data_IF_942658542288
#
_entry.id   IF_942658542288
#
_cell.length_a   1.000
_cell.length_b   1.000
_cell.length_c   1.000
_cell.angle_alpha   90.00
_cell.angle_beta   90.00
_cell.angle_gamma   90.00
#
_symmetry.space_group_name_H-M   'P 1'
#
loop_
_entity.id
_entity.type
_entity.pdbx_description
1 polymer ?
#
# COMPACT_ATOMS: atom_id res chain seq x y z
N UNK A 1 0.49 19.42 -27.98
CA UNK A 1 0.46 19.93 -27.27
C UNK A 1 -0.76 19.72 -26.02
N UNK A 2 -0.50 18.91 -25.00
CA UNK A 2 -1.18 18.17 -24.07
C UNK A 2 -2.31 18.97 -23.47
N UNK A 3 -3.76 18.53 -23.56
CA UNK A 3 -5.01 18.42 -22.66
C UNK A 3 -4.37 18.17 -21.47
N UNK A 4 -4.86 18.97 -20.33
CA UNK A 4 -4.88 19.23 -19.19
C UNK A 4 -6.19 19.10 -18.46
N UNK A 5 -6.53 17.49 -18.52
CA UNK A 5 -7.86 17.18 -17.70
C UNK A 5 -7.38 17.07 -16.03
N UNK A 6 -7.68 17.79 -15.13
CA UNK A 6 -7.59 17.71 -13.85
C UNK A 6 -8.92 17.17 -13.26
N UNK A 7 -8.87 15.87 -12.68
CA UNK A 7 -9.97 14.51 -12.06
C UNK A 7 -9.68 14.74 -10.39
N UNK A 8 -10.71 15.28 -9.82
CA UNK A 8 -10.55 14.59 -8.29
C UNK A 8 -10.98 15.69 -7.39
N UNK A 9 -11.66 16.07 -6.59
CA UNK A 9 -11.88 15.82 -5.13
C UNK A 9 -13.52 16.28 -4.78
N UNK A 10 -13.92 14.78 -4.53
CA UNK A 10 -15.53 15.27 -3.56
C UNK A 10 -15.23 14.53 -2.35
N UNK A 11 -14.96 15.42 -1.17
CA UNK A 11 -14.83 15.19 -0.06
C UNK A 11 -16.00 14.81 0.30
N UNK A 12 -17.34 14.00 0.70
CA UNK A 12 -17.95 13.81 1.24
C UNK A 12 -17.94 13.80 2.85
N UNK A 13 -18.79 15.19 3.32
CA UNK A 13 -18.67 15.20 5.03
C UNK A 13 -20.10 14.79 5.37
N UNK A 14 -19.80 13.49 6.18
CA UNK A 14 -21.13 12.94 6.95
C UNK A 14 -21.83 14.34 7.93
N UNK A 15 -23.32 14.45 7.68
CA UNK A 15 -24.25 14.74 8.17
C UNK A 15 -24.25 14.46 9.79
N UNK A 16 -23.68 15.17 10.45
CA UNK A 16 -24.46 14.89 12.04
C UNK A 16 -26.01 15.27 12.27
N UNK A 17 -27.51 14.42 12.70
CA UNK A 17 -27.97 15.23 13.10
C UNK A 17 -28.63 14.91 14.93
N UNK A 18 -28.42 16.31 15.60
CA UNK A 18 -28.34 16.17 17.14
C UNK A 18 -29.93 15.92 17.45
N UNK A 19 -30.68 15.27 18.08
CA UNK A 19 -31.74 15.23 18.32
C UNK A 19 -31.38 15.04 19.72
N UNK A 20 -32.15 15.98 20.80
CA UNK A 20 -32.39 16.54 21.60
C UNK A 20 -33.11 15.53 22.90
N UNK A 21 -33.02 15.39 23.99
CA UNK A 21 -33.77 14.27 25.20
C UNK A 21 -33.67 15.46 26.47
N UNK A 22 -35.50 16.16 26.09
CA UNK A 22 -35.78 17.22 27.19
C UNK A 22 -35.51 16.08 28.56
N UNK A 23 -34.79 16.05 29.13
CA UNK A 23 -35.52 15.93 31.16
C UNK A 23 -36.94 16.68 31.10
N UNK A 24 -38.02 15.70 31.29
CA UNK A 24 -38.90 15.88 32.42
C UNK A 24 -39.59 15.29 33.71
N UNK A 25 -39.18 15.89 34.45
CA UNK A 25 -39.40 15.63 36.19
C UNK A 25 -40.68 15.36 36.55
N UNK A 26 -41.23 14.00 37.18
CA UNK A 26 -41.97 13.85 37.86
C UNK A 26 -41.76 13.08 38.44
N UNK A 27 -41.46 13.03 40.05
CA UNK A 27 -41.50 12.15 41.12
C UNK A 27 -42.75 12.46 41.83
N UNK A 28 -43.03 11.18 42.11
CA UNK A 28 -44.70 10.58 42.52
C UNK A 28 -43.68 9.63 43.63
N UNK A 29 -43.34 10.08 44.73
CA UNK A 29 -43.57 9.18 46.11
C UNK A 29 -44.38 9.48 47.16
N UNK A 30 -45.14 8.59 47.34
CA UNK A 30 -46.28 8.14 48.37
C UNK A 30 -46.11 7.19 48.09
N UNK A 31 -45.81 6.57 50.03
CA UNK A 31 -45.65 5.35 50.51
C UNK A 31 -46.93 4.51 50.70
N UNK A 32 -47.17 3.44 49.77
CA UNK A 32 -47.78 2.26 49.96
C UNK A 32 -47.31 0.97 50.83
N UNK A 33 -47.70 0.67 52.29
CA UNK A 33 -46.98 -0.09 53.10
C UNK A 33 -47.45 -1.66 52.32
N UNK A 34 -46.35 -1.91 51.36
CA UNK A 34 -46.07 -3.21 50.54
C UNK A 34 -46.26 -4.43 51.59
N UNK A 35 -47.49 -4.85 52.12
CA UNK A 35 -47.16 -6.16 52.45
C UNK A 35 -46.65 -6.79 51.74
N UNK A 36 -45.35 -7.62 51.54
CA UNK A 36 -44.82 -8.48 50.60
C UNK A 36 -45.52 -9.68 50.59
N UNK A 37 -45.85 -9.71 49.39
CA UNK A 37 -46.05 -10.58 48.84
C UNK A 37 -44.95 -12.05 48.98
N UNK A 38 -45.82 -13.22 49.92
CA UNK A 38 -45.34 -14.17 49.69
C UNK A 38 -44.48 -14.92 48.88
N UNK A 39 -45.26 -14.77 47.52
CA UNK A 39 -44.55 -15.79 46.41
C UNK A 39 -44.15 -14.92 45.77
N UNK A 40 -43.30 -13.68 46.27
CA UNK A 40 -42.90 -12.77 45.58
C UNK A 40 -41.24 -13.37 45.00
N UNK A 41 -40.78 -15.18 45.83
CA UNK A 41 -39.14 -15.22 45.70
C UNK A 41 -39.76 -16.25 44.66
N UNK A 42 -40.72 -16.87 44.73
CA UNK A 42 -41.31 -17.85 43.50
C UNK A 42 -41.81 -16.55 42.20
N UNK A 43 -41.36 -15.28 41.67
CA UNK A 43 -41.26 -14.75 40.95
C UNK A 43 -40.85 -15.33 39.98
N UNK A 44 -41.05 -15.46 38.45
CA UNK A 44 -41.15 -16.41 37.49
C UNK A 44 -39.37 -15.02 36.95
N UNK A 45 -38.56 -15.87 37.90
CA UNK A 45 -36.97 -15.54 37.32
C UNK A 45 -36.81 -16.37 36.43
N UNK A 46 -36.74 -15.73 34.91
CA UNK A 46 -36.29 -16.05 33.64
C UNK A 46 -34.48 -15.91 34.05
N UNK A 47 -34.14 -17.10 34.77
CA UNK A 47 -33.02 -17.45 34.81
C UNK A 47 -32.39 -18.06 33.59
N UNK A 48 -30.77 -18.29 33.33
CA UNK A 48 -30.28 -18.95 32.40
C UNK A 48 -31.00 -20.64 31.82
N UNK A 49 -31.77 -20.77 32.71
CA UNK A 49 -32.47 -21.83 32.21
C UNK A 49 -34.58 -21.86 32.29
N UNK A 50 -34.84 -21.44 31.24
CA UNK A 50 -36.18 -21.02 31.46
C UNK A 50 -36.82 -22.88 32.39
N UNK A 51 -37.64 -22.87 33.15
CA UNK A 51 -38.34 -23.83 33.47
C UNK A 51 -39.81 -23.89 32.32
N UNK A 52 -39.67 -25.72 31.76
CA UNK A 52 -41.33 -26.01 30.95
C UNK A 52 -42.31 -25.33 31.68
N UNK A 53 -43.54 -24.54 29.78
CA UNK A 53 -44.36 -23.69 30.25
C UNK A 53 -45.18 -24.42 31.12
N UNK A 54 -45.80 -25.56 31.07
CA UNK A 54 -46.28 -26.64 31.95
C UNK A 54 -46.14 -26.20 33.63
N UNK A 55 -44.90 -25.95 33.91
CA UNK A 55 -44.98 -25.83 35.75
C UNK A 55 -45.25 -24.24 35.58
N UNK A 56 -45.03 -23.29 34.68
CA UNK A 56 -45.65 -22.00 35.25
C UNK A 56 -47.11 -22.18 35.37
N UNK A 57 -47.40 -22.55 34.55
CA UNK A 57 -49.60 -22.84 34.35
C UNK A 57 -49.70 -23.30 35.16
N UNK A 58 -48.76 -24.28 36.29
CA UNK A 58 -48.98 -25.08 37.35
C UNK A 58 -49.47 -24.28 38.61
N UNK A 59 -48.27 -23.47 38.71
CA UNK A 59 -48.04 -22.30 39.70
C UNK A 59 -49.27 -21.12 39.54
N UNK A 60 -49.33 -20.87 38.41
CA UNK A 60 -50.48 -19.91 38.19
C UNK A 60 -51.85 -20.05 38.80
N UNK A 61 -52.26 -21.31 38.37
CA UNK A 61 -53.40 -22.58 38.97
C UNK A 61 -53.01 -22.50 40.29
N UNK A 62 -52.38 -22.66 41.03
CA UNK A 62 -51.71 -23.09 42.41
C UNK A 62 -52.47 -21.57 43.31
N UNK A 63 -51.81 -20.31 42.47
CA UNK A 63 -51.74 -19.18 43.51
C UNK A 63 -52.85 -18.68 42.64
N UNK A 64 -53.87 -18.91 42.49
CA UNK A 64 -55.45 -18.93 41.87
C UNK A 64 -56.18 -19.32 43.15
N UNK A 65 -55.98 -20.51 43.47
CA UNK A 65 -56.38 -21.06 44.29
C UNK A 65 -56.31 -21.24 45.76
N UNK A 66 -55.31 -20.19 45.85
CA UNK A 66 -54.73 -19.94 47.41
C UNK A 66 -55.06 -18.41 47.41
N UNK A 67 -55.34 -17.92 46.62
CA UNK A 67 -55.77 -15.93 46.53
C UNK A 67 -57.26 -16.13 46.46
N UNK A 68 -57.79 -17.21 45.82
CA UNK A 68 -59.54 -17.24 45.50
C UNK A 68 -59.95 -18.65 45.73
N UNK A 69 -59.93 -19.01 46.91
CA UNK A 69 -60.53 -20.20 47.15
C UNK A 69 -62.37 -20.55 47.11
N UNK A 70 -62.83 -19.32 47.29
CA UNK A 70 -64.18 -19.36 46.93
C UNK A 70 -64.57 -19.24 45.64
N UNK A 71 -63.48 -18.95 44.87
CA UNK A 71 -63.75 -19.11 42.94
C UNK A 71 -64.73 -19.87 42.42
N UNK A 72 -66.02 -19.11 41.64
CA UNK A 72 -67.28 -20.02 41.35
C UNK A 72 -66.61 -20.89 39.90
N UNK A 73 -67.03 -21.83 39.76
CA UNK A 73 -66.64 -23.10 38.63
C UNK A 73 -66.50 -22.21 37.46
N UNK A 74 -67.24 -21.04 37.01
CA UNK A 74 -67.15 -19.73 35.69
C UNK A 74 -65.89 -19.41 36.09
N UNK A 75 -65.25 -18.75 37.25
CA UNK A 75 -64.19 -17.97 37.33
C UNK A 75 -62.59 -19.21 37.03
N UNK A 76 -62.96 -20.15 37.47
CA UNK A 76 -61.97 -21.62 37.76
C UNK A 76 -62.02 -21.91 36.08
N UNK A 77 -63.11 -22.09 35.10
CA UNK A 77 -63.05 -22.37 33.72
C UNK A 77 -62.56 -21.33 33.35
N UNK A 78 -62.96 -19.70 32.97
CA UNK A 78 -62.11 -18.67 32.68
C UNK A 78 -60.71 -18.61 32.90
N UNK A 79 -60.01 -18.97 33.73
CA UNK A 79 -58.75 -18.62 34.07
C UNK A 79 -58.13 -20.05 33.13
N UNK A 80 -58.86 -21.57 33.05
CA UNK A 80 -58.47 -22.25 32.29
C UNK A 80 -58.33 -22.19 30.72
N UNK A 81 -59.40 -21.13 30.29
CA UNK A 81 -59.25 -20.90 28.84
C UNK A 81 -58.31 -19.85 28.62
N UNK A 82 -58.23 -18.95 29.61
CA UNK A 82 -56.90 -17.80 29.06
C UNK A 82 -55.84 -18.66 29.45
N UNK A 83 -55.10 -19.56 30.43
CA UNK A 83 -53.97 -20.30 30.00
C UNK A 83 -53.85 -20.59 28.69
N UNK A 84 -55.30 -21.25 28.51
CA UNK A 84 -54.65 -22.33 26.85
C UNK A 84 -54.57 -21.14 25.41
N UNK A 85 -55.51 -19.44 25.69
CA UNK A 85 -55.00 -18.86 24.85
C UNK A 85 -53.56 -18.69 25.08
N UNK A 86 -53.03 -18.56 26.15
CA UNK A 86 -51.65 -17.61 26.08
C UNK A 86 -50.37 -19.17 25.50
N UNK A 87 -50.87 -20.09 26.25
CA UNK A 87 -49.76 -20.92 25.43
C UNK A 87 -49.88 -21.63 23.93
N UNK A 88 -51.59 -21.10 23.61
CA UNK A 88 -51.32 -20.95 21.36
C UNK A 88 -50.73 -20.14 21.10
N UNK A 89 -51.08 -18.81 21.82
CA UNK A 89 -50.48 -17.56 21.52
C UNK A 89 -48.77 -17.58 21.39
N UNK A 90 -48.22 -17.91 22.28
CA UNK A 90 -46.74 -18.36 22.60
C UNK A 90 -46.41 -19.52 21.37
N UNK A 91 -47.10 -20.54 21.36
CA UNK A 91 -46.69 -21.54 20.29
C UNK A 91 -46.78 -20.71 18.86
N UNK A 92 -47.61 -20.04 18.70
CA UNK A 92 -47.54 -18.98 17.49
C UNK A 92 -46.36 -18.24 17.10
N UNK A 93 -46.02 -17.52 18.13
CA UNK A 93 -45.17 -16.57 17.93
C UNK A 93 -43.68 -17.36 18.15
N UNK A 94 -43.36 -18.00 18.56
CA UNK A 94 -42.29 -19.42 18.60
C UNK A 94 -42.13 -19.85 16.93
N UNK A 95 -43.29 -20.21 16.30
CA UNK A 95 -43.58 -20.55 15.12
C UNK A 95 -42.97 -19.85 14.05
N UNK A 96 -43.84 -18.48 14.17
CA UNK A 96 -43.31 -17.50 13.45
C UNK A 96 -42.01 -16.88 13.28
N UNK A 97 -41.27 -16.82 14.65
CA UNK A 97 -39.86 -16.65 14.78
C UNK A 97 -39.03 -17.48 13.93
N UNK A 98 -39.72 -18.97 14.34
CA UNK A 98 -38.60 -20.12 13.72
C UNK A 98 -38.83 -19.72 11.76
N UNK A 99 -39.81 -19.57 11.64
CA UNK A 99 -39.97 -19.42 10.09
C UNK A 99 -38.79 -18.36 9.43
N UNK A 100 -38.96 -17.35 10.07
CA UNK A 100 -37.88 -15.82 9.63
C UNK A 100 -36.62 -16.41 10.10
N UNK A 101 -36.32 -17.12 10.94
CA UNK A 101 -35.11 -17.46 11.49
C UNK A 101 -34.31 -18.85 9.77
N UNK A 102 -35.78 -19.26 9.61
CA UNK A 102 -35.33 -20.40 8.96
C UNK A 102 -35.24 -19.89 7.64
N UNK A 103 -35.98 -18.89 7.14
CA UNK A 103 -35.74 -18.32 6.02
C UNK A 103 -34.04 -17.13 5.99
N UNK A 104 -33.87 -16.51 6.85
CA UNK A 104 -32.78 -15.13 7.09
C UNK A 104 -31.39 -16.21 7.04
N UNK A 105 -31.64 -17.52 7.93
CA UNK A 105 -30.20 -18.29 7.98
C UNK A 105 -29.76 -18.45 6.88
N UNK A 106 -30.38 -19.07 6.02
CA UNK A 106 -29.56 -19.54 4.62
C UNK A 106 -29.13 -18.63 3.93
N UNK A 107 -29.55 -17.06 4.02
CA UNK A 107 -29.90 -16.21 3.18
C UNK A 107 -27.78 -16.04 3.80
N UNK A 108 -28.03 -15.81 4.69
CA UNK A 108 -26.76 -15.36 5.89
C UNK A 108 -25.59 -16.47 5.55
N UNK A 109 -25.51 -17.45 5.86
CA UNK A 109 -24.61 -18.53 5.14
C UNK A 109 -24.11 -18.25 3.59
N UNK A 110 -24.74 -18.26 2.58
CA UNK A 110 -24.78 -18.08 1.40
C UNK A 110 -23.64 -16.46 1.26
N UNK A 111 -24.45 -15.63 1.87
CA UNK A 111 -23.65 -14.58 1.64
C UNK A 111 -22.04 -14.73 2.34
N UNK A 112 -21.82 -15.18 3.53
CA UNK A 112 -20.35 -15.79 4.49
C UNK A 112 -19.83 -16.73 3.13
N UNK A 113 -20.62 -17.82 2.73
CA UNK A 113 -19.69 -18.32 1.51
C UNK A 113 -19.11 -17.22 0.55
N UNK A 114 -19.77 -16.79 -0.07
CA UNK A 114 -19.26 -15.32 -1.26
C UNK A 114 -18.20 -14.38 -0.68
N UNK A 115 -18.23 -14.20 0.73
CA UNK A 115 -17.56 -13.03 1.25
C UNK A 115 -16.21 -14.09 1.72
N UNK A 116 -16.46 -15.55 1.74
CA UNK A 116 -15.25 -16.25 1.90
C UNK A 116 -13.92 -16.22 0.89
N UNK A 117 -14.97 -16.87 -0.44
CA UNK A 117 -14.79 -16.61 -1.79
C UNK A 117 -13.84 -15.62 -2.27
N UNK A 118 -14.52 -14.63 -1.89
CA UNK A 118 -13.66 -13.21 -2.59
C UNK A 118 -12.35 -13.11 -1.69
N UNK A 119 -12.73 -13.15 -0.47
CA UNK A 119 -11.31 -12.82 0.43
C UNK A 119 -10.50 -13.73 0.13
N UNK A 120 -10.53 -15.45 -0.70
CA UNK A 120 -9.39 -15.62 -0.86
C UNK A 120 -8.86 -15.29 -2.30
N UNK A 121 -10.03 -14.49 -3.09
CA UNK A 121 -9.34 -14.07 -4.51
C UNK A 121 -8.44 -12.90 -3.76
N UNK A 122 -9.09 -11.84 -3.16
CA UNK A 122 -7.96 -11.21 -2.68
C UNK A 122 -6.57 -11.55 -2.01
N UNK A 123 -6.31 -12.53 -1.63
CA UNK A 123 -5.26 -12.96 -1.11
C UNK A 123 -4.38 -13.76 -1.95
N UNK A 124 -5.06 -14.32 -3.26
CA UNK A 124 -4.24 -14.82 -4.28
C UNK A 124 -3.73 -13.83 -5.11
N UNK A 125 -4.24 -12.46 -5.24
CA UNK A 125 -4.17 -11.61 -5.74
C UNK A 125 -2.81 -10.54 -5.21
N UNK A 126 -3.32 -10.51 -3.49
CA UNK A 126 -2.08 -9.82 -2.97
C UNK A 126 -0.61 -10.70 -3.18
N UNK A 127 -0.44 -11.61 -2.95
CA UNK A 127 0.63 -12.61 -3.50
C UNK A 127 1.09 -12.56 -4.86
N UNK A 128 0.31 -12.32 -5.66
CA UNK A 128 0.67 -12.15 -7.24
C UNK A 128 1.37 -10.66 -7.35
N UNK A 129 0.94 -9.84 -6.73
CA UNK A 129 1.11 -8.60 -6.64
C UNK A 129 2.67 -8.10 -5.71
N UNK A 130 2.53 -8.95 -4.85
CA UNK A 130 4.23 -8.76 -4.15
C UNK A 130 4.94 -9.53 -4.93
N UNK A 131 5.42 -10.85 -5.52
CA UNK A 131 5.76 -11.53 -6.20
C UNK A 131 6.35 -10.12 -7.68
N UNK A 132 5.07 -9.99 -8.06
CA UNK A 132 5.35 -8.39 -9.29
C UNK A 132 6.31 -7.25 -8.83
N UNK A 133 6.20 -7.01 -7.93
CA UNK A 133 6.84 -5.45 -7.23
C UNK A 133 8.17 -6.64 -6.96
N UNK A 134 8.65 -7.70 -6.29
CA UNK A 134 9.54 -7.93 -6.16
C UNK A 134 10.98 -8.37 -7.18
N UNK A 135 9.86 -8.79 -8.28
CA UNK A 135 10.65 -9.12 -9.59
C UNK A 135 10.38 -8.03 -10.56
N UNK A 136 10.35 -6.78 -10.34
CA UNK A 136 10.42 -5.53 -10.62
C UNK A 136 11.94 -4.56 -9.64
N UNK A 137 12.16 -4.84 -8.55
CA UNK A 137 12.74 -4.58 -7.58
C UNK A 137 14.25 -5.23 -7.63
N UNK A 138 14.25 -6.68 -7.93
CA UNK A 138 15.65 -7.09 -8.79
C UNK A 138 16.11 -6.77 -10.13
N UNK A 139 14.40 -6.30 -10.85
CA UNK A 139 14.67 -6.02 -12.55
C UNK A 139 15.84 -4.42 -12.38
N UNK A 140 15.55 -3.43 -11.55
CA UNK A 140 15.34 -2.30 -11.19
C UNK A 140 17.20 -2.20 -10.69
N UNK A 141 17.68 -3.11 -9.62
CA UNK A 141 18.69 -3.31 -9.16
C UNK A 141 19.73 -3.54 -10.53
N UNK A 142 19.62 -4.81 -11.31
CA UNK A 142 20.35 -5.13 -12.10
C UNK A 142 20.74 -4.09 -13.27
N UNK A 143 19.36 -3.45 -13.83
CA UNK A 143 20.08 -2.30 -14.55
C UNK A 143 20.93 -1.36 -13.89
N UNK A 144 20.46 -0.43 -12.38
CA UNK A 144 21.26 0.28 -11.83
C UNK A 144 23.12 -0.31 -11.91
N UNK A 145 22.99 -1.60 -11.57
CA UNK A 145 24.60 -2.13 -11.48
C UNK A 145 25.39 -1.96 -12.72
N UNK A 146 24.85 -2.51 -13.77
CA UNK A 146 24.99 -2.70 -15.10
C UNK A 146 25.54 -1.46 -15.50
N UNK A 147 24.48 -0.19 -15.47
CA UNK A 147 24.54 1.06 -15.37
C UNK A 147 26.00 1.69 -15.16
N UNK A 148 25.99 1.93 -13.63
CA UNK A 148 27.11 1.90 -12.77
C UNK A 148 28.52 1.04 -13.45
N UNK A 149 28.84 -0.15 -13.80
CA UNK A 149 29.55 -0.68 -14.55
C UNK A 149 29.88 -0.01 -15.94
N UNK A 150 28.85 0.00 -16.73
CA UNK A 150 28.79 0.98 -17.78
C UNK A 150 29.56 2.11 -17.72
N UNK A 151 28.96 2.98 -16.70
CA UNK A 151 30.02 4.54 -16.46
C UNK A 151 31.02 4.19 -16.07
N UNK A 152 31.64 3.38 -15.06
CA UNK A 152 33.06 2.91 -14.90
C UNK A 152 34.10 2.86 -16.38
N UNK A 153 33.36 2.00 -17.24
CA UNK A 153 34.33 1.70 -18.59
C UNK A 153 34.47 2.86 -19.02
N UNK A 154 33.23 4.10 -19.43
CA UNK A 154 33.48 5.05 -20.00
C UNK A 154 34.51 6.18 -19.51
N UNK A 155 34.22 6.01 -18.23
CA UNK A 155 35.25 7.05 -17.47
C UNK A 155 36.62 6.15 -17.64
N UNK A 156 37.16 4.58 -17.87
CA UNK A 156 38.39 4.20 -17.98
C UNK A 156 38.60 4.81 -19.45
N UNK A 157 37.88 4.53 -20.53
CA UNK A 157 37.68 4.79 -21.78
C UNK A 157 38.20 6.18 -21.97
N UNK A 158 37.49 6.89 -21.39
CA UNK A 158 37.93 8.38 -21.55
C UNK A 158 39.12 9.05 -21.13
N UNK A 159 39.65 8.33 -19.94
CA UNK A 159 41.35 8.42 -19.08
C UNK A 159 41.90 7.76 -20.51
N UNK A 160 42.30 7.10 -21.14
CA UNK A 160 42.86 6.51 -21.89
C UNK A 160 43.07 7.51 -23.18
N UNK A 161 41.59 7.68 -23.09
CA UNK A 161 41.77 8.48 -24.87
C UNK A 161 42.53 10.05 -23.73
N UNK A 162 42.48 11.01 -23.41
CA UNK A 162 42.97 11.85 -22.95
C UNK A 162 44.55 11.73 -22.63
N UNK A 163 44.93 10.25 -22.01
CA UNK A 163 46.48 9.95 -22.22
C UNK A 163 46.95 9.66 -23.26
N UNK A 164 46.31 9.54 -24.48
CA UNK A 164 47.23 9.43 -25.49
C UNK A 164 46.84 10.46 -26.33
N UNK A 165 45.92 11.56 -26.22
CA UNK A 165 45.74 12.99 -26.75
C UNK A 165 47.19 13.57 -26.29
N UNK A 166 47.57 13.55 -24.96
CA UNK A 166 48.65 14.38 -23.88
C UNK A 166 49.90 13.40 -25.04
N UNK A 167 50.17 12.17 -24.76
CA UNK A 167 51.22 11.34 -25.44
C UNK A 167 51.35 11.93 -27.03
N UNK A 168 49.87 11.90 -27.76
CA UNK A 168 50.37 12.40 -29.37
C UNK A 168 51.14 13.86 -28.99
N UNK A 169 50.36 14.34 -28.21
CA UNK A 169 51.03 16.27 -28.24
C UNK A 169 52.36 15.97 -28.17
N UNK A 170 52.50 15.08 -26.77
CA UNK A 170 54.21 15.10 -26.60
C UNK A 170 55.02 14.41 -27.69
N UNK A 171 54.82 14.21 -28.68
CA UNK A 171 55.41 13.17 -29.81
C UNK A 171 55.39 14.26 -30.75
N UNK A 172 54.73 15.22 -30.95
CA UNK A 172 54.66 15.99 -32.18
C UNK A 172 55.31 17.60 -31.85
N UNK A 173 55.30 17.66 -30.68
CA UNK A 173 56.32 18.90 -30.01
C UNK A 173 57.79 18.07 -30.53
N UNK A 174 58.12 16.95 -29.72
CA UNK A 174 59.28 16.53 -29.70
C UNK A 174 59.66 16.52 -31.60
N UNK A 175 59.24 16.00 -32.68
CA UNK A 175 59.04 16.16 -33.68
C UNK A 175 58.87 17.05 -34.81
N UNK A 176 58.54 18.25 -34.17
CA UNK A 176 58.47 20.22 -34.25
C UNK A 176 60.05 20.22 -33.87
N UNK A 177 60.68 20.10 -32.69
CA UNK A 177 61.83 19.99 -32.44
C UNK A 177 62.96 19.95 -33.24
N UNK A 178 62.90 18.68 -33.80
CA UNK A 178 63.91 17.96 -34.19
C UNK A 178 64.18 18.15 -35.35
N UNK A 179 62.59 18.11 -36.73
CA UNK A 179 62.64 19.34 -37.90
C UNK A 179 63.38 20.88 -37.70
N UNK A 180 63.31 22.09 -36.27
CA UNK A 180 63.74 22.74 -36.27
C UNK A 180 65.36 22.94 -36.15
N UNK A 181 66.09 21.45 -35.47
CA UNK A 181 67.24 21.06 -35.45
C UNK A 181 67.95 20.57 -36.28
N UNK A 182 67.05 19.83 -37.31
CA UNK A 182 67.48 19.49 -38.80
C UNK A 182 67.39 20.74 -39.66
N UNK A 183 66.79 21.51 -40.30
CA UNK A 183 66.44 22.53 -40.56
C UNK A 183 68.04 23.73 -40.34
N UNK A 184 68.27 23.93 -39.62
CA UNK A 184 69.05 24.21 -38.79
C UNK A 184 70.47 24.29 -39.33
N UNK A 185 70.78 23.02 -38.96
CA UNK A 185 71.92 22.10 -38.96
C UNK A 185 72.21 21.92 -40.84
N UNK A 186 71.41 21.45 -41.55
CA UNK A 186 71.30 21.74 -42.87
C UNK A 186 71.81 23.39 -43.66
N UNK A 187 70.94 24.19 -43.19
CA UNK A 187 71.47 25.86 -44.07
C UNK A 187 72.26 26.15 -43.26
N UNK A 188 73.10 25.87 -42.05
CA UNK A 188 74.57 26.21 -41.77
C UNK A 188 75.69 25.24 -42.52
N UNK A 189 75.41 23.84 -42.71
CA UNK A 189 75.85 22.72 -43.88
C UNK A 189 76.17 23.42 -45.09
N UNK A 190 74.58 24.06 -45.64
CA UNK A 190 74.77 24.47 -46.91
C UNK A 190 75.22 26.04 -47.10
N UNK A 191 74.99 27.08 -46.10
CA UNK A 191 76.22 28.07 -46.17
C UNK A 191 77.92 27.65 -46.03
N UNK A 192 78.37 26.57 -45.05
CA UNK A 192 79.22 26.25 -45.14
C UNK A 192 79.87 25.69 -46.48
N UNK A 193 79.24 25.03 -46.72
CA UNK A 193 79.54 24.56 -48.27
C UNK A 193 80.01 26.02 -49.49
N UNK A 194 78.63 26.69 -49.75
CA UNK A 194 78.17 27.67 -50.43
C UNK A 194 80.02 28.94 -50.14
N UNK A 195 80.29 28.75 -49.08
CA UNK A 195 81.52 29.69 -48.50
C UNK A 195 82.93 28.91 -48.98
N UNK A 196 83.04 27.56 -49.19
CA UNK A 196 83.98 26.63 -49.67
C UNK A 196 83.90 27.06 -51.06
N UNK A 197 83.12 26.77 -51.76
CA UNK A 197 82.90 27.07 -53.35
C UNK A 197 83.55 28.48 -53.35
N UNK A 198 82.82 29.33 -53.00
CA UNK A 198 83.67 31.21 -53.13
C UNK A 198 84.85 30.75 -52.91
N UNK A 199 85.37 30.05 -51.87
CA UNK A 199 86.80 30.48 -51.41
C UNK A 199 87.75 29.66 -52.77
N UNK A 200 87.59 28.62 -52.83
CA UNK A 200 87.68 28.17 -54.21
C UNK A 200 87.71 28.40 -55.59
N UNK A 201 86.49 29.22 -56.08
CA UNK A 201 86.62 29.44 -57.56
C UNK A 201 87.56 31.35 -57.42
N UNK A 202 87.46 31.71 -56.27
CA UNK A 202 89.03 33.17 -55.86
C UNK A 202 90.21 32.34 -55.82
N UNK A 203 90.31 31.02 -55.41
CA UNK A 203 91.88 30.63 -55.63
C UNK A 203 91.85 30.53 -57.26
N UNK A 204 90.50 29.28 -57.66
CA UNK A 204 90.59 29.69 -59.46
C UNK A 204 91.18 30.71 -60.00
N UNK A 205 90.45 31.51 -60.11
CA UNK A 205 90.68 32.71 -60.18
C UNK A 205 92.31 33.43 -60.20
N UNK A 206 92.45 33.57 -59.13
CA UNK A 206 94.22 33.73 -58.47
C UNK A 206 94.89 33.58 -59.43
N UNK A 207 94.73 31.59 -59.38
CA UNK A 207 95.86 30.83 -59.68
C UNK A 207 95.58 31.50 -61.66
N UNK A 208 94.53 31.48 -62.08
CA UNK A 208 94.40 32.17 -63.97
C UNK A 208 95.31 33.47 -64.37
N UNK A 209 94.97 34.42 -63.25
CA UNK A 209 96.27 35.77 -63.10
C UNK A 209 97.20 35.71 -63.22
N UNK A 210 97.91 34.73 -62.30
CA UNK A 210 99.16 34.32 -61.94
C UNK A 210 99.88 33.42 -63.58
N UNK A 211 99.02 32.66 -63.53
CA UNK A 211 99.46 32.35 -65.09
C UNK A 211 99.50 33.27 -65.96
N UNK A 212 98.56 34.08 -66.38
CA UNK A 212 98.59 35.37 -67.34
C UNK A 212 99.43 35.98 -67.34
N UNK A 213 100.11 36.37 -66.36
CA UNK A 213 101.16 37.48 -66.00
C UNK A 213 102.54 37.10 -65.97
N UNK A 214 102.97 35.49 -66.68
CA UNK A 214 103.91 34.95 -67.08
C UNK A 214 103.59 34.93 -68.56
#
# INVERSE_FOLDING_TARGET
>A
MSDDEIIASDTLTNTETEISDAENDTTDTETSSVKTNPYADDLIMFQNNPRPPGDYIKLIKKLFDEVAPNATQEQKDLLRKLTKSIVKANIHAVNECREKFGETLPLAKEELEKSEETFDLFRTQLVQTENQISFFGQLAKNLTEKNAERLKVCREVQQEYEAAGVAKNSVIQEMNKDKIDYDKKYNDAQRAHEAKVKALKEEIQKLKREKMAK
#
